data_IF_150887844954
#
_entry.id   IF_150887844954
#
_cell.length_a   1.000
_cell.length_b   1.000
_cell.length_c   1.000
_cell.angle_alpha   90.00
_cell.angle_beta   90.00
_cell.angle_gamma   90.00
#
_symmetry.space_group_name_H-M   'P 1'
#
loop_
_entity.id
_entity.type
_entity.pdbx_description
1 polymer ?
#
# COMPACT_ATOMS: atom_id res chain seq x y z
N UNK A 1 4.63 -15.12 -22.67
CA UNK A 1 5.73 -15.32 -23.35
C UNK A 1 6.70 -16.32 -22.94
N UNK A 2 7.65 -16.88 -24.17
CA UNK A 2 8.53 -18.19 -23.56
C UNK A 2 10.00 -17.45 -24.77
N UNK A 3 11.01 -18.09 -24.32
CA UNK A 3 12.37 -17.67 -24.61
C UNK A 3 12.86 -17.42 -26.04
N UNK A 4 11.83 -19.05 -27.16
CA UNK A 4 12.08 -18.65 -27.80
C UNK A 4 11.25 -17.85 -29.01
N UNK A 5 10.34 -17.55 -28.42
CA UNK A 5 8.82 -16.76 -28.81
C UNK A 5 10.00 -14.65 -28.74
N UNK A 6 10.29 -14.62 -27.40
CA UNK A 6 10.70 -13.45 -26.91
C UNK A 6 11.94 -13.47 -28.17
N UNK A 7 12.90 -14.30 -28.77
CA UNK A 7 14.05 -14.02 -29.13
C UNK A 7 13.61 -13.85 -30.71
N UNK A 8 12.83 -14.74 -31.23
CA UNK A 8 11.94 -14.07 -32.48
C UNK A 8 10.99 -12.58 -32.71
N UNK A 9 10.73 -11.74 -31.24
CA UNK A 9 10.29 -10.99 -31.32
C UNK A 9 11.09 -9.64 -31.49
N UNK A 10 12.40 -10.23 -30.62
CA UNK A 10 13.29 -9.02 -30.58
C UNK A 10 14.44 -9.05 -31.66
N UNK A 11 14.23 -9.66 -32.72
CA UNK A 11 15.08 -10.25 -33.98
C UNK A 11 16.43 -10.46 -32.90
N UNK A 12 16.48 -11.60 -32.19
CA UNK A 12 17.87 -11.67 -31.30
C UNK A 12 18.58 -13.37 -31.64
N UNK A 13 19.43 -13.17 -32.03
CA UNK A 13 20.89 -14.56 -32.76
C UNK A 13 21.22 -15.06 -31.81
N UNK A 14 22.11 -15.83 -31.62
CA UNK A 14 23.27 -16.80 -31.27
C UNK A 14 24.18 -15.59 -30.83
N UNK A 15 24.68 -14.77 -31.81
CA UNK A 15 25.70 -14.06 -32.09
C UNK A 15 25.68 -12.79 -31.42
N UNK A 16 24.75 -12.44 -30.77
CA UNK A 16 24.19 -11.14 -29.92
C UNK A 16 24.23 -11.13 -29.11
N UNK A 17 24.68 -9.82 -27.76
CA UNK A 17 25.22 -9.97 -26.62
C UNK A 17 24.06 -9.07 -25.97
N UNK A 18 23.79 -9.05 -24.65
CA UNK A 18 23.34 -8.01 -23.87
C UNK A 18 23.14 -6.60 -23.95
N UNK A 19 24.29 -6.05 -25.17
CA UNK A 19 24.36 -4.53 -25.48
C UNK A 19 24.16 -4.84 -27.23
N UNK A 20 23.78 -5.78 -27.74
CA UNK A 20 23.00 -5.69 -28.89
C UNK A 20 21.28 -5.90 -28.71
N UNK A 21 20.95 -6.89 -27.47
CA UNK A 21 19.65 -6.73 -27.16
C UNK A 21 19.11 -4.95 -26.80
N UNK A 22 20.19 -4.32 -26.31
CA UNK A 22 19.57 -3.18 -25.92
C UNK A 22 19.55 -2.42 -26.74
N UNK A 23 20.33 -2.57 -27.81
CA UNK A 23 20.12 -2.01 -29.15
C UNK A 23 18.87 -2.19 -29.92
N UNK A 24 18.79 -3.75 -29.94
CA UNK A 24 17.41 -3.97 -31.14
C UNK A 24 16.44 -3.64 -30.01
N UNK A 25 15.85 -3.77 -28.64
CA UNK A 25 15.20 -3.16 -28.13
C UNK A 25 14.32 -1.83 -28.16
N UNK A 26 15.72 -0.86 -28.20
CA UNK A 26 15.43 0.77 -28.14
C UNK A 26 14.56 1.09 -29.72
N UNK A 27 15.35 0.28 -30.60
CA UNK A 27 15.43 0.49 -32.21
C UNK A 27 13.88 0.16 -32.27
N UNK A 28 13.25 -1.08 -31.68
CA UNK A 28 11.79 -1.84 -31.92
C UNK A 28 10.83 -0.94 -30.79
N UNK A 29 11.22 -0.20 -29.83
CA UNK A 29 10.66 0.96 -28.77
C UNK A 29 10.34 1.99 -29.96
N UNK A 30 11.39 2.19 -30.12
CA UNK A 30 11.29 3.45 -31.31
C UNK A 30 10.20 3.52 -32.32
N UNK A 31 9.94 2.28 -32.34
CA UNK A 31 8.69 1.94 -33.92
C UNK A 31 7.38 2.16 -33.12
N UNK A 32 7.42 2.12 -31.70
CA UNK A 32 6.14 2.33 -30.79
C UNK A 32 5.97 3.68 -30.38
N UNK A 33 7.15 4.87 -30.71
CA UNK A 33 6.84 5.63 -30.00
C UNK A 33 4.88 6.65 -30.29
N UNK A 34 5.33 7.72 -29.23
CA UNK A 34 3.88 7.80 -28.70
C UNK A 34 3.77 9.24 -30.29
N UNK A 35 4.85 9.64 -30.76
CA UNK A 35 4.82 10.62 -32.03
C UNK A 35 4.69 9.77 -33.41
N UNK A 36 4.71 8.37 -33.30
CA UNK A 36 4.52 7.66 -34.81
C UNK A 36 3.05 7.72 -35.49
N UNK A 37 2.61 8.43 -36.29
CA UNK A 37 1.46 8.34 -36.90
C UNK A 37 0.41 6.82 -36.70
N UNK A 38 -0.36 7.09 -35.88
CA UNK A 38 -1.27 5.81 -34.97
C UNK A 38 -0.94 5.29 -34.14
N UNK A 39 -0.34 5.99 -33.24
CA UNK A 39 -0.04 5.53 -31.80
C UNK A 39 -1.33 5.53 -30.65
N UNK A 40 -2.29 5.41 -30.79
CA UNK A 40 -3.43 5.36 -30.18
C UNK A 40 -4.23 4.28 -30.51
N UNK A 41 -3.66 3.61 -31.56
CA UNK A 41 -4.21 2.57 -31.86
C UNK A 41 -4.52 1.06 -30.30
N UNK A 42 -4.87 0.44 -29.86
CA UNK A 42 -4.77 -0.92 -29.22
C UNK A 42 -3.84 -1.83 -29.54
N UNK A 43 -3.69 -1.72 -30.92
CA UNK A 43 -2.86 -2.71 -31.51
C UNK A 43 -1.25 -1.99 -31.03
N UNK A 44 -0.96 -0.66 -31.11
CA UNK A 44 0.49 -0.26 -30.78
C UNK A 44 0.56 -0.65 -29.60
N UNK A 45 -0.27 -0.38 -28.78
CA UNK A 45 -0.16 -0.93 -27.06
C UNK A 45 0.20 -2.36 -26.69
N UNK A 46 -0.49 -2.89 -27.15
CA UNK A 46 -0.59 -4.03 -27.33
C UNK A 46 0.95 -4.61 -27.52
N UNK A 47 1.31 -4.01 -28.73
CA UNK A 47 3.02 -4.38 -29.54
C UNK A 47 3.95 -4.25 -28.31
N UNK A 48 3.56 -2.56 -28.04
CA UNK A 48 4.91 -2.23 -27.11
C UNK A 48 4.96 -2.92 -25.54
N UNK A 49 3.81 -3.57 -25.15
CA UNK A 49 3.78 -4.59 -24.14
C UNK A 49 4.72 -5.93 -24.13
N UNK A 50 4.34 -6.56 -25.57
CA UNK A 50 4.66 -7.56 -26.01
C UNK A 50 6.19 -7.12 -26.12
N UNK A 51 6.78 -6.27 -27.03
CA UNK A 51 8.16 -5.84 -27.04
C UNK A 51 9.40 -6.25 -25.53
N UNK A 52 8.33 -5.06 -24.52
CA UNK A 52 8.62 -4.95 -23.37
C UNK A 52 9.21 -6.35 -22.17
N UNK A 53 7.58 -7.24 -21.73
CA UNK A 53 7.70 -8.84 -21.83
C UNK A 53 8.50 -9.67 -22.40
N UNK A 54 8.98 -9.40 -23.75
CA UNK A 54 10.37 -10.17 -24.62
C UNK A 54 11.53 -9.23 -23.96
N UNK A 55 12.27 -8.52 -23.97
CA UNK A 55 13.13 -7.87 -23.26
C UNK A 55 13.72 -8.31 -21.83
N UNK A 56 12.59 -8.06 -20.86
CA UNK A 56 12.76 -8.51 -19.80
C UNK A 56 12.89 -9.64 -19.78
N UNK A 57 12.19 -10.60 -20.46
CA UNK A 57 12.36 -12.14 -20.20
C UNK A 57 14.24 -12.73 -20.49
N UNK A 58 14.24 -11.94 -21.87
CA UNK A 58 15.82 -11.92 -22.37
C UNK A 58 16.61 -11.42 -21.22
N UNK A 59 16.91 -10.09 -20.93
CA UNK A 59 17.47 -9.66 -19.75
C UNK A 59 17.50 -10.32 -19.17
N UNK A 60 16.95 -11.07 -18.29
CA UNK A 60 16.47 -11.79 -17.03
C UNK A 60 17.19 -13.10 -17.42
N UNK A 61 17.20 -14.30 -18.84
CA UNK A 61 17.48 -14.92 -18.62
C UNK A 61 18.93 -15.27 -18.86
N UNK A 62 19.72 -16.21 -18.22
CA UNK A 62 20.86 -16.70 -18.14
C UNK A 62 21.72 -17.35 -19.32
N UNK A 63 20.70 -17.85 -20.14
CA UNK A 63 21.20 -18.42 -21.18
C UNK A 63 20.34 -17.24 -22.44
N UNK A 64 20.12 -16.41 -22.41
CA UNK A 64 19.22 -15.65 -23.69
C UNK A 64 19.84 -15.81 -24.91
N UNK A 65 21.10 -16.16 -25.08
CA UNK A 65 22.10 -16.11 -26.46
C UNK A 65 22.20 -17.89 -27.01
N UNK A 66 21.95 -19.06 -26.08
CA UNK A 66 22.48 -20.03 -25.92
C UNK A 66 21.69 -20.78 -26.97
N UNK A 67 22.04 -21.71 -28.35
CA UNK A 67 21.04 -22.48 -28.60
C UNK A 67 21.04 -23.83 -28.13
N UNK A 68 21.76 -24.41 -27.75
CA UNK A 68 22.03 -26.05 -27.27
C UNK A 68 21.64 -25.93 -25.70
N UNK A 69 21.09 -25.03 -25.52
CA UNK A 69 20.41 -25.76 -23.95
C UNK A 69 19.00 -26.62 -24.08
N UNK A 70 19.04 -27.82 -23.26
CA UNK A 70 18.19 -28.40 -23.38
C UNK A 70 17.51 -28.59 -21.80
N UNK A 71 16.62 -28.25 -21.50
CA UNK A 71 15.84 -28.51 -19.56
C UNK A 71 16.79 -29.78 -19.17
N UNK A 72 18.11 -29.64 -19.04
CA UNK A 72 18.33 -30.43 -17.77
C UNK A 72 18.09 -30.21 -16.26
N UNK A 73 17.53 -30.74 -15.40
CA UNK A 73 16.70 -30.82 -14.42
C UNK A 73 17.88 -30.45 -13.40
N UNK A 74 18.62 -29.52 -13.50
CA UNK A 74 19.45 -29.30 -12.05
C UNK A 74 18.87 -27.48 -11.94
N UNK A 75 17.73 -27.45 -11.15
CA UNK A 75 17.24 -26.14 -10.71
C UNK A 75 18.35 -25.41 -9.99
N UNK A 76 19.06 -24.46 -10.77
CA UNK A 76 19.72 -23.44 -10.54
C UNK A 76 19.48 -22.79 -8.82
N UNK A 77 20.03 -23.21 -7.65
CA UNK A 77 19.31 -22.90 -6.21
C UNK A 77 19.12 -21.14 -6.55
N UNK A 78 17.88 -21.10 -6.53
CA UNK A 78 17.06 -19.89 -6.39
C UNK A 78 18.05 -19.05 -5.75
N UNK A 79 18.61 -17.94 -5.99
CA UNK A 79 19.13 -16.93 -5.08
C UNK A 79 18.81 -16.38 -4.44
N UNK A 80 18.50 -17.05 -2.96
CA UNK A 80 17.80 -16.72 -1.94
C UNK A 80 17.78 -15.18 -2.28
N UNK A 81 16.75 -14.86 -1.90
CA UNK A 81 16.37 -13.18 -1.72
C UNK A 81 17.26 -13.24 -0.64
N UNK A 82 17.66 -12.28 -0.10
CA UNK A 82 17.78 -11.83 1.43
C UNK A 82 16.14 -11.76 2.20
N UNK A 83 16.11 -13.00 3.20
CA UNK A 83 15.31 -12.99 3.72
C UNK A 83 14.86 -11.78 4.73
N UNK A 84 13.92 -11.12 4.06
CA UNK A 84 13.59 -9.86 5.10
C UNK A 84 13.14 -10.17 6.22
N UNK A 85 13.58 -9.71 7.61
CA UNK A 85 13.55 -9.76 8.72
C UNK A 85 12.79 -9.25 9.32
N UNK A 86 11.10 -9.12 8.71
CA UNK A 86 9.75 -8.14 8.98
C UNK A 86 8.87 -9.76 9.49
N UNK A 87 8.24 -8.75 10.16
CA UNK A 87 7.25 -9.59 10.78
C UNK A 87 5.80 -10.52 10.16
N UNK A 88 5.68 -11.07 9.51
CA UNK A 88 4.77 -11.80 8.64
C UNK A 88 3.32 -12.38 9.10
N UNK A 89 2.30 -11.78 8.15
CA UNK A 89 1.03 -12.62 8.57
C UNK A 89 0.72 -12.91 7.53
N UNK A 90 0.75 -14.71 7.93
CA UNK A 90 0.49 -15.36 7.12
C UNK A 90 -0.77 -15.79 6.51
N UNK A 91 -1.82 -14.98 7.05
CA UNK A 91 -3.77 -14.70 6.64
C UNK A 91 -3.78 -13.37 5.85
N UNK A 92 -3.07 -13.14 5.94
CA UNK A 92 -2.66 -11.99 4.57
C UNK A 92 -3.33 -12.67 3.14
N UNK A 93 -4.10 -11.47 2.45
CA UNK A 93 -4.69 -11.99 1.21
C UNK A 93 -3.91 -12.62 0.63
N UNK A 94 -2.71 -11.46 0.38
CA UNK A 94 -1.63 -11.82 -1.08
C UNK A 94 -0.21 -11.27 -0.37
N UNK A 95 0.70 -11.40 -1.39
CA UNK A 95 1.53 -10.55 -1.03
C UNK A 95 1.63 -9.50 -1.28
N UNK A 96 2.95 -8.73 -0.42
CA UNK A 96 2.49 -6.79 -0.89
C UNK A 96 4.03 -6.93 -0.86
N UNK A 97 4.73 -5.58 -2.12
CA UNK A 97 6.08 -5.15 -1.88
C UNK A 97 6.46 -4.29 -1.02
N UNK A 98 7.79 -4.77 -0.04
CA UNK A 98 8.06 -3.78 0.88
C UNK A 98 9.02 -2.59 0.11
N UNK A 99 9.15 -1.20 0.39
CA UNK A 99 9.63 -0.74 -0.51
C UNK A 99 10.66 0.20 0.52
N UNK A 100 12.08 0.84 -0.20
CA UNK A 100 12.86 1.38 0.45
C UNK A 100 13.49 2.28 -0.51
N UNK A 101 13.62 3.59 0.37
CA UNK A 101 14.53 4.67 -0.39
C UNK A 101 16.06 4.77 -0.90
N UNK A 102 16.44 4.73 -1.77
CA UNK A 102 17.61 4.59 -2.45
C UNK A 102 18.59 6.05 -1.45
N UNK A 103 19.54 5.87 -0.92
CA UNK A 103 20.25 6.78 -0.29
C UNK A 103 20.02 8.54 -0.84
N UNK A 104 20.66 8.68 -2.66
CA UNK A 104 20.40 9.66 -3.29
C UNK A 104 19.22 10.26 -3.23
N UNK A 105 18.72 12.01 -3.14
CA UNK A 105 18.23 12.38 -3.81
C UNK A 105 18.58 12.41 -5.38
N UNK A 106 17.34 12.62 -6.00
CA UNK A 106 17.24 13.43 -7.67
C UNK A 106 16.52 14.37 -7.59
N UNK A 107 16.64 15.39 -8.30
CA UNK A 107 15.55 16.31 -9.29
C UNK A 107 14.26 16.15 -9.04
N UNK A 108 13.98 15.06 -9.66
CA UNK A 108 12.42 14.31 -9.52
C UNK A 108 11.98 13.35 -7.84
N UNK A 109 12.86 14.15 -7.17
CA UNK A 109 12.51 13.37 -5.63
C UNK A 109 13.35 12.35 -5.14
N UNK A 110 12.92 11.36 -4.49
CA UNK A 110 13.85 10.28 -3.63
C UNK A 110 13.24 8.81 -4.05
N UNK A 111 14.12 8.63 -5.61
CA UNK A 111 13.86 7.54 -6.08
C UNK A 111 13.82 6.13 -4.67
N UNK A 112 13.18 4.99 -4.68
CA UNK A 112 12.47 3.86 -4.57
C UNK A 112 12.80 2.43 -5.23
N UNK A 113 13.21 1.27 -4.37
CA UNK A 113 13.36 0.03 -5.10
C UNK A 113 12.15 -1.19 -4.12
N UNK A 114 11.89 -2.10 -4.52
CA UNK A 114 11.47 -2.98 -4.00
C UNK A 114 12.49 -4.01 -3.35
N UNK A 115 12.73 -4.24 -2.02
CA UNK A 115 13.91 -4.90 -0.73
C UNK A 115 13.34 -5.94 -1.09
N UNK A 116 11.76 -6.02 -1.23
CA UNK A 116 11.56 -7.56 -0.40
C UNK A 116 10.02 -7.64 -0.81
N UNK A 117 9.10 -8.67 -1.21
CA UNK A 117 8.01 -9.04 -1.25
C UNK A 117 7.19 -10.49 -1.04
N UNK A 118 6.38 -10.67 0.14
CA UNK A 118 5.69 -11.07 1.04
C UNK A 118 4.59 -10.74 1.95
N UNK A 119 4.21 -11.46 2.36
CA UNK A 119 3.37 -10.91 3.67
C UNK A 119 3.99 -10.24 5.22
N UNK A 120 4.70 -9.20 4.99
CA UNK A 120 5.66 -9.03 5.62
C UNK A 120 4.39 -7.65 6.30
N UNK A 121 4.01 -7.28 7.43
CA UNK A 121 3.68 -6.34 8.19
C UNK A 121 4.44 -5.30 8.03
N UNK A 122 3.92 -3.82 8.00
CA UNK A 122 4.49 -2.59 8.06
C UNK A 122 5.04 -2.33 9.26
N UNK A 123 6.47 -1.91 9.47
CA UNK A 123 7.45 -1.67 10.66
C UNK A 123 7.80 -0.08 9.96
N UNK A 124 7.38 1.13 10.82
CA UNK A 124 7.97 2.58 10.51
C UNK A 124 8.66 2.87 10.79
N UNK A 125 10.06 1.87 11.78
CA UNK A 125 11.47 2.08 11.17
C UNK A 125 12.11 1.83 10.35
N UNK A 126 11.74 0.66 9.40
CA UNK A 126 11.92 -0.12 8.51
C UNK A 126 11.20 0.60 6.97
N UNK A 127 10.53 0.98 6.66
CA UNK A 127 9.64 1.45 5.81
C UNK A 127 8.88 2.33 6.03
N UNK A 128 8.80 3.48 5.38
CA UNK A 128 8.21 4.72 4.88
C UNK A 128 6.86 4.36 5.03
N UNK A 129 5.98 5.59 5.72
CA UNK A 129 4.42 5.15 5.05
C UNK A 129 4.06 5.29 4.10
N UNK A 130 4.58 6.32 3.08
CA UNK A 130 4.16 6.51 1.55
C UNK A 130 4.67 5.45 1.03
N UNK A 131 5.76 4.52 0.96
CA UNK A 131 6.36 3.17 0.38
C UNK A 131 5.03 2.19 0.62
N UNK A 132 4.66 2.53 2.35
CA UNK A 132 3.43 1.44 2.39
C UNK A 132 2.35 1.79 1.26
N UNK A 133 1.63 3.32 1.57
CA UNK A 133 0.59 3.40 0.94
C UNK A 133 0.65 2.51 -0.80
N UNK A 134 1.91 2.88 -0.95
CA UNK A 134 2.10 2.76 -2.48
C UNK A 134 2.24 1.66 -2.68
N UNK A 135 3.04 0.38 -1.65
CA UNK A 135 2.98 -1.29 -1.51
C UNK A 135 1.34 -1.38 -1.93
N UNK A 136 0.66 -0.82 -0.87
CA UNK A 136 -0.78 -1.24 -0.92
C UNK A 136 -1.51 -0.93 -2.24
N UNK A 137 -1.84 0.24 -2.58
CA UNK A 137 -1.96 0.82 -3.97
C UNK A 137 -1.82 -0.17 -5.24
N UNK A 138 -0.27 -0.75 -5.33
CA UNK A 138 0.15 -1.85 -6.43
C UNK A 138 -0.79 -3.21 -6.08
N UNK A 139 -0.60 -3.60 -4.99
CA UNK A 139 -1.44 -4.96 -4.92
C UNK A 139 -3.19 -4.68 -5.34
N UNK A 140 -3.53 -3.33 -4.90
CA UNK A 140 -4.83 -3.12 -5.54
C UNK A 140 -5.24 -3.32 -7.04
N UNK A 141 -4.35 -2.18 -7.53
CA UNK A 141 -4.07 -2.44 -8.87
C UNK A 141 -3.79 -3.78 -9.71
N UNK A 142 -2.90 -4.70 -8.93
CA UNK A 142 -2.72 -6.22 -9.44
C UNK A 142 -3.92 -6.85 -9.65
N UNK A 143 -4.89 -6.69 -8.33
CA UNK A 143 -5.84 -7.26 -8.24
C UNK A 143 -7.23 -7.08 -9.35
N UNK A 144 -7.19 -5.84 -9.27
CA UNK A 144 -8.03 -5.37 -10.02
C UNK A 144 -7.97 -5.42 -11.52
N UNK A 145 -6.65 -5.21 -12.09
CA UNK A 145 -6.21 -5.45 -13.43
C UNK A 145 -7.21 -5.50 -14.85
N UNK A 146 -7.65 -6.83 -14.29
CA UNK A 146 -8.99 -7.13 -15.62
C UNK A 146 -9.89 -6.83 -14.66
N UNK A 147 -10.89 -5.61 -13.92
CA UNK A 147 -11.40 -5.52 -13.88
C UNK A 147 -11.96 -3.74 -13.93
N UNK A 148 -13.02 -3.54 -14.38
CA UNK A 148 -13.78 -1.95 -14.49
C UNK A 148 -14.84 -1.89 -13.37
N UNK A 149 -14.32 -2.00 -11.81
CA UNK A 149 -14.54 -1.90 -10.70
C UNK A 149 -14.87 -0.47 -10.29
N UNK A 150 -15.44 0.25 -9.63
CA UNK A 150 -15.93 1.31 -9.08
C UNK A 150 -14.68 1.91 -8.54
N UNK A 151 -14.64 3.45 -8.13
CA UNK A 151 -13.76 4.08 -7.29
C UNK A 151 -13.97 3.40 -5.58
N UNK A 152 -15.52 3.02 -5.34
CA UNK A 152 -15.82 2.55 -3.93
C UNK A 152 -15.15 1.19 -4.03
N UNK A 153 -15.28 0.53 -4.50
CA UNK A 153 -14.81 -0.91 -4.58
C UNK A 153 -13.13 -0.94 -4.58
N UNK A 154 -12.14 0.17 -5.22
CA UNK A 154 -10.77 0.04 -5.25
C UNK A 154 -10.76 0.66 -3.66
N UNK A 155 -11.15 1.45 -3.24
CA UNK A 155 -11.13 2.03 -2.18
C UNK A 155 -11.44 1.10 -0.52
N UNK A 156 -12.58 0.33 -1.05
CA UNK A 156 -12.70 -0.92 0.03
C UNK A 156 -11.48 -2.18 0.11
N UNK A 157 -11.05 -2.11 -1.16
CA UNK A 157 -10.01 -3.11 -1.45
C UNK A 157 -8.35 -2.76 -0.38
N UNK A 158 -8.62 -1.34 -1.11
CA UNK A 158 -7.48 -1.10 -0.16
C UNK A 158 -7.45 -1.16 1.19
N UNK A 159 -8.21 -0.63 1.92
CA UNK A 159 -8.71 -0.35 3.26
C UNK A 159 -8.65 -2.04 4.33
N UNK A 160 -8.77 -2.40 3.09
CA UNK A 160 -9.09 -4.27 3.87
C UNK A 160 -7.76 -4.61 3.70
N UNK A 161 -7.17 -4.64 2.21
CA UNK A 161 -5.73 -4.70 2.26
C UNK A 161 -4.70 -4.44 3.41
N UNK A 162 -4.96 -2.77 3.38
CA UNK A 162 -4.04 -2.13 4.98
C UNK A 162 -4.28 -2.86 5.98
N UNK A 163 -5.85 -2.75 6.25
CA UNK A 163 -5.89 -3.61 7.41
C UNK A 163 -5.53 -4.61 7.69
N UNK A 164 -4.54 -5.46 6.47
CA UNK A 164 -3.98 -6.89 7.16
C UNK A 164 -2.74 -6.32 7.34
N UNK A 165 -1.32 -5.65 7.04
CA UNK A 165 -0.59 -5.65 7.30
C UNK A 165 -0.14 -4.17 8.20
N UNK A 166 -1.12 -4.05 8.86
CA UNK A 166 -0.52 -3.11 9.99
C UNK A 166 -1.10 -3.84 11.59
N UNK A 167 -0.32 -4.08 12.61
CA UNK A 167 -0.40 -3.76 13.52
C UNK A 167 -0.66 -3.12 14.63
N UNK A 168 -1.85 -2.57 14.73
CA UNK A 168 -2.10 -1.69 15.79
C UNK A 168 -1.95 -0.55 17.18
N UNK A 169 -1.81 -1.74 17.68
CA UNK A 169 -1.21 -1.03 18.90
C UNK A 169 0.41 -1.06 19.12
N UNK A 170 0.96 -1.91 18.06
CA UNK A 170 2.91 -2.15 18.30
C UNK A 170 3.13 -1.00 17.04
N UNK A 171 2.29 -0.86 16.35
CA UNK A 171 2.38 0.66 15.53
C UNK A 171 2.40 1.91 16.08
N UNK A 172 1.44 1.78 16.99
CA UNK A 172 0.73 3.30 17.66
C UNK A 172 1.87 3.56 18.60
N UNK A 173 2.34 2.68 19.59
CA UNK A 173 3.66 2.35 20.62
C UNK A 173 5.01 2.91 19.44
N UNK A 174 5.09 2.50 18.31
CA UNK A 174 6.24 3.34 17.79
C UNK A 174 6.29 4.82 17.06
N UNK A 175 4.98 5.26 16.48
CA UNK A 175 5.10 6.38 15.83
C UNK A 175 4.68 7.68 17.08
N UNK A 176 4.06 7.31 18.09
CA UNK A 176 3.79 8.01 19.25
C UNK A 176 4.37 7.64 20.65
N UNK A 177 4.32 8.64 21.70
CA UNK A 177 4.27 8.31 22.88
C UNK A 177 3.10 8.54 23.71
N UNK A 178 2.70 8.09 24.76
CA UNK A 178 1.55 8.37 25.39
C UNK A 178 2.16 9.43 26.41
N UNK A 179 1.28 10.06 26.74
CA UNK A 179 1.35 12.09 27.61
C UNK A 179 1.31 11.22 28.55
N UNK A 180 0.32 10.47 29.17
CA UNK A 180 0.48 9.87 30.73
C UNK A 180 -0.05 8.59 30.65
N UNK A 181 -0.35 8.14 31.93
CA UNK A 181 -0.76 6.79 32.63
C UNK A 181 -2.58 7.41 33.19
N UNK A 182 -3.46 6.52 32.72
CA UNK A 182 -4.31 6.68 34.00
C UNK A 182 -4.04 5.78 35.50
N UNK A 183 -4.63 6.12 36.34
CA UNK A 183 -4.86 5.22 37.44
C UNK A 183 -5.03 3.94 37.31
N UNK A 184 -4.90 2.99 36.42
CA UNK A 184 -5.16 1.62 36.11
C UNK A 184 -3.35 1.68 35.36
N UNK A 185 -3.11 2.20 35.10
CA UNK A 185 -1.72 1.78 34.18
C UNK A 185 -1.73 1.96 32.71
N UNK A 186 -2.98 2.41 32.21
CA UNK A 186 -3.79 2.24 30.45
C UNK A 186 -3.12 3.58 30.32
N UNK A 187 -2.51 4.09 29.09
CA UNK A 187 -1.70 4.45 28.03
C UNK A 187 -2.61 5.82 27.70
N UNK A 188 -2.28 7.21 27.64
CA UNK A 188 -3.44 7.83 26.97
C UNK A 188 -2.25 8.54 26.39
N UNK A 189 -2.55 8.88 25.31
CA UNK A 189 -2.31 9.54 23.73
C UNK A 189 -3.15 10.26 23.49
N UNK A 190 -2.02 12.02 22.86
CA UNK A 190 -2.92 13.18 22.67
C UNK A 190 -2.80 13.29 21.57
N UNK A 191 -3.76 13.78 20.60
CA UNK A 191 -3.78 13.98 19.14
C UNK A 191 -3.59 15.37 18.93
N UNK A 192 -3.34 16.40 17.92
CA UNK A 192 -4.21 17.10 17.16
C UNK A 192 -4.90 16.45 16.70
N UNK A 193 -6.13 17.14 16.26
CA UNK A 193 -7.36 16.88 15.16
C UNK A 193 -7.90 18.44 14.18
N UNK A 194 -8.31 18.32 13.63
CA UNK A 194 -9.57 19.27 12.43
C UNK A 194 -10.79 18.83 12.44
N UNK A 195 -11.39 19.85 12.09
CA UNK A 195 -12.95 19.19 11.32
C UNK A 195 -12.42 19.45 9.70
N UNK A 196 -12.80 18.82 8.85
CA UNK A 196 -12.94 18.46 7.19
C UNK A 196 -14.67 19.05 7.57
N UNK A 197 -14.80 20.19 7.17
CA UNK A 197 -16.16 20.71 6.55
C UNK A 197 -17.31 20.11 6.84
N UNK A 198 -17.53 21.23 8.29
CA UNK A 198 -18.95 21.86 8.71
C UNK A 198 -18.78 23.36 8.87
N UNK A 199 -18.95 24.30 8.21
CA UNK A 199 -19.39 25.62 8.29
C UNK A 199 -20.46 25.84 8.77
N UNK A 200 -21.58 25.40 9.10
CA UNK A 200 -22.71 25.59 9.75
C UNK A 200 -22.81 26.04 11.21
N UNK A 201 -21.59 25.53 12.03
CA UNK A 201 -21.81 25.52 13.59
C UNK A 201 -20.88 25.75 13.68
N UNK A 202 -20.32 26.89 14.46
CA UNK A 202 -19.12 27.36 15.12
C UNK A 202 -18.48 26.55 16.46
N UNK A 203 -17.26 26.09 16.15
CA UNK A 203 -16.62 24.98 17.58
C UNK A 203 -16.56 26.08 18.42
N UNK A 204 -17.38 26.01 19.86
CA UNK A 204 -17.06 26.58 20.94
C UNK A 204 -16.06 26.04 21.86
N UNK A 205 -15.25 26.57 22.66
CA UNK A 205 -14.27 26.52 23.38
C UNK A 205 -14.87 25.67 24.59
N UNK A 206 -13.68 24.65 24.91
CA UNK A 206 -14.17 23.77 25.84
C UNK A 206 -15.45 22.68 25.44
N UNK A 207 -16.31 23.09 24.42
CA UNK A 207 -16.84 21.91 23.52
C UNK A 207 -16.59 20.41 23.64
N UNK A 208 -17.09 19.54 24.20
CA UNK A 208 -16.87 18.01 23.76
C UNK A 208 -17.89 17.04 22.87
N UNK A 209 -16.96 16.29 21.42
CA UNK A 209 -17.12 16.31 20.69
C UNK A 209 -16.98 14.35 21.01
N UNK A 210 -17.82 13.44 20.42
CA UNK A 210 -18.13 12.45 20.18
C UNK A 210 -18.08 11.72 19.15
N UNK A 211 -17.88 10.76 18.61
CA UNK A 211 -17.77 9.82 17.26
C UNK A 211 -18.85 9.28 17.66
N UNK A 212 -19.45 9.37 15.90
CA UNK A 212 -20.65 9.04 15.72
C UNK A 212 -20.78 8.22 14.94
N UNK A 213 -20.00 7.68 13.41
CA UNK A 213 -19.83 7.21 13.03
C UNK A 213 -18.62 6.80 12.35
N UNK A 214 -17.89 5.43 11.70
CA UNK A 214 -17.00 5.54 10.78
C UNK A 214 -16.97 4.93 9.80
N UNK A 215 -16.96 5.80 8.81
CA UNK A 215 -16.85 5.87 7.29
C UNK A 215 -15.91 5.73 6.36
N UNK A 216 -15.43 4.47 6.36
CA UNK A 216 -13.86 3.54 6.02
C UNK A 216 -13.26 4.17 6.87
N UNK A 217 -12.01 4.68 6.63
CA UNK A 217 -10.91 5.81 7.46
C UNK A 217 -11.25 6.78 7.92
N UNK A 218 -12.50 7.48 7.54
CA UNK A 218 -13.00 8.47 8.32
C UNK A 218 -13.44 8.50 9.70
N UNK A 219 -13.71 9.34 10.58
CA UNK A 219 -14.59 9.45 11.69
C UNK A 219 -15.77 10.93 12.02
N UNK A 220 -16.59 10.23 11.54
CA UNK A 220 -18.17 11.50 11.65
C UNK A 220 -18.37 12.00 13.01
N UNK A 221 -18.17 13.08 13.65
CA UNK A 221 -18.13 13.31 15.21
C UNK A 221 -19.89 13.87 15.08
N UNK A 222 -19.98 14.43 16.23
CA UNK A 222 -21.13 14.52 16.71
C UNK A 222 -21.34 15.35 18.17
N UNK A 223 -21.78 16.00 18.84
CA UNK A 223 -21.95 17.28 19.66
C UNK A 223 -22.81 15.97 20.86
N UNK A 224 -22.73 16.66 22.23
CA UNK A 224 -23.97 15.70 23.08
C UNK A 224 -25.58 15.90 22.34
N UNK A 225 -25.99 16.68 21.98
CA UNK A 225 -27.14 16.51 21.11
C UNK A 225 -27.71 16.40 20.03
N UNK A 226 -26.66 15.29 19.57
CA UNK A 226 -26.50 14.49 18.10
C UNK A 226 -26.40 15.61 16.73
N UNK A 227 -25.68 16.73 17.60
CA UNK A 227 -25.41 17.70 16.33
C UNK A 227 -24.02 17.09 15.29
N UNK A 228 -24.02 17.13 14.12
CA UNK A 228 -22.61 16.91 13.49
C UNK A 228 -21.58 17.62 13.25
N UNK A 229 -20.87 17.22 13.07
CA UNK A 229 -19.77 18.55 12.60
C UNK A 229 -18.95 18.18 11.58
N UNK A 230 -18.88 17.19 11.02
CA UNK A 230 -17.73 16.73 10.14
C UNK A 230 -17.69 15.78 10.57
N UNK A 231 -15.83 15.32 9.72
CA UNK A 231 -15.11 14.40 9.57
C UNK A 231 -13.93 14.90 10.62
N UNK A 232 -13.32 13.98 11.39
CA UNK A 232 -11.79 14.33 11.79
C UNK A 232 -10.53 14.02 10.93
N UNK A 233 -9.77 14.87 10.94
CA UNK A 233 -8.23 15.53 10.42
C UNK A 233 -7.64 15.13 11.35
N UNK A 234 -6.52 14.11 11.20
CA UNK A 234 -5.11 14.06 12.00
C UNK A 234 -4.48 14.94 11.37
N UNK A 235 -3.39 15.58 11.88
CA UNK A 235 -1.76 15.76 11.31
C UNK A 235 -1.18 14.70 10.24
N UNK A 236 -1.17 13.32 11.44
CA UNK A 236 -0.48 12.54 10.83
C UNK A 236 -1.32 11.31 10.17
N UNK A 237 -1.05 10.71 9.28
CA UNK A 237 -2.57 9.33 8.04
C UNK A 237 -2.10 8.62 9.30
N UNK A 238 -0.71 8.60 9.34
CA UNK A 238 -0.50 6.93 10.18
C UNK A 238 -1.42 6.46 11.44
N UNK A 239 -2.20 7.60 11.69
CA UNK A 239 -2.56 7.74 13.58
C UNK A 239 -4.10 6.84 12.64
N UNK A 240 -4.90 6.98 11.69
CA UNK A 240 -6.20 6.62 11.81
C UNK A 240 -5.77 5.17 11.57
N UNK A 241 -4.69 4.09 10.77
CA UNK A 241 -4.64 3.25 11.00
C UNK A 241 -4.47 2.55 12.33
N UNK A 242 -4.18 2.76 13.22
CA UNK A 242 -3.95 2.34 14.53
C UNK A 242 -5.55 2.98 15.31
N UNK A 243 -6.15 3.91 15.18
CA UNK A 243 -7.12 4.68 16.20
C UNK A 243 -7.97 3.62 15.51
N UNK A 244 -8.43 4.16 14.25
CA UNK A 244 -10.00 3.25 13.86
C UNK A 244 -10.17 1.63 14.16
N UNK A 245 -9.15 1.03 13.88
CA UNK A 245 -9.59 -0.20 14.06
C UNK A 245 -9.66 -0.53 15.80
N UNK A 246 -8.87 0.01 16.84
CA UNK A 246 -9.20 -0.33 18.17
C UNK A 246 -10.59 0.85 18.55
N UNK A 247 -10.76 1.46 17.82
CA UNK A 247 -11.78 2.02 18.01
C UNK A 247 -13.76 0.99 17.76
N UNK A 248 -13.55 0.66 16.52
CA UNK A 248 -14.15 -0.58 15.95
C UNK A 248 -14.44 -1.75 16.97
N UNK A 249 -13.45 -2.25 17.38
CA UNK A 249 -13.02 -3.40 18.41
C UNK A 249 -13.42 -2.79 20.05
N UNK A 250 -14.02 -1.64 19.84
CA UNK A 250 -13.89 -1.24 21.44
C UNK A 250 -12.97 -1.54 22.62
N UNK A 251 -12.06 -1.53 21.75
CA UNK A 251 -10.22 -1.65 22.36
C UNK A 251 -9.88 -0.86 23.03
N UNK A 252 -10.52 0.67 22.50
CA UNK A 252 -9.75 1.93 23.17
C UNK A 252 -11.23 2.96 23.53
N UNK A 253 -11.02 3.98 23.93
CA UNK A 253 -11.86 5.00 24.60
C UNK A 253 -11.32 6.35 24.02
N UNK A 254 -12.43 7.29 23.69
CA UNK A 254 -11.54 8.80 23.34
C UNK A 254 -12.26 9.73 24.41
N UNK A 255 -11.85 10.99 24.28
CA UNK A 255 -12.07 11.96 25.02
C UNK A 255 -12.08 13.20 23.41
N UNK A 256 -12.85 13.67 23.33
CA UNK A 256 -12.30 15.32 22.38
C UNK A 256 -13.16 16.25 22.74
N UNK A 257 -12.19 17.23 22.79
CA UNK A 257 -12.61 18.75 23.61
C UNK A 257 -11.79 19.76 22.58
N UNK A 258 -12.52 20.90 22.30
CA UNK A 258 -12.01 21.81 21.39
C UNK A 258 -11.42 22.49 22.46
N UNK A 259 -10.55 22.92 21.71
CA UNK A 259 -9.28 24.17 22.06
C UNK A 259 -8.41 24.93 20.96
N UNK A 260 -8.48 25.76 21.21
CA UNK A 260 -8.35 27.21 20.08
C UNK A 260 -8.77 26.71 18.35
N UNK A 261 -10.09 26.71 18.41
CA UNK A 261 -10.89 25.65 17.16
C UNK A 261 -10.04 24.65 17.01
N UNK A 262 -8.94 24.35 17.53
CA UNK A 262 -8.92 22.33 17.06
C UNK A 262 -9.34 21.61 18.38
N UNK A 263 -9.71 20.33 17.88
CA UNK A 263 -9.81 19.36 18.46
C UNK A 263 -8.82 18.57 19.41
N UNK A 264 -8.84 18.59 20.38
CA UNK A 264 -7.98 17.53 21.28
C UNK A 264 -8.26 16.13 21.19
N UNK A 265 -7.66 15.39 20.35
CA UNK A 265 -8.07 14.04 20.91
C UNK A 265 -7.23 13.32 21.74
N UNK A 266 -7.88 13.17 22.94
CA UNK A 266 -7.23 12.16 23.91
C UNK A 266 -7.73 10.47 23.67
N UNK A 267 -6.24 9.83 23.48
CA UNK A 267 -7.02 8.16 23.40
C UNK A 267 -6.73 7.25 23.84
N UNK A 268 -7.31 6.64 24.94
CA UNK A 268 -6.52 5.58 26.08
C UNK A 268 -6.92 4.40 25.33
N UNK A 269 -6.26 3.71 25.43
CA UNK A 269 -5.88 1.83 25.28
C UNK A 269 -6.63 1.63 26.52
N UNK A 270 -7.67 0.52 26.00
CA UNK A 270 -8.03 -0.51 27.06
C UNK A 270 -6.85 -1.69 27.01
N UNK A 271 -6.95 -2.40 28.37
CA UNK A 271 -6.38 -3.23 28.95
C UNK A 271 -6.48 -4.49 27.65
N UNK A 272 -7.29 -4.80 27.31
CA UNK A 272 -7.81 -6.04 26.46
C UNK A 272 -7.45 -5.37 25.22
N UNK A 273 -6.78 -4.64 25.02
CA UNK A 273 -6.19 -3.96 23.63
C UNK A 273 -4.57 -4.70 23.16
N UNK A 274 -4.12 -5.26 23.92
CA UNK A 274 -3.23 -6.63 23.41
C UNK A 274 -3.58 -7.69 23.24
N UNK A 275 -4.51 -7.93 23.19
CA UNK A 275 -5.39 -9.19 22.53
C UNK A 275 -5.70 -8.76 20.86
N UNK A 276 -5.50 -7.59 20.37
CA UNK A 276 -5.88 -7.71 19.22
C UNK A 276 -5.56 -8.32 18.10
N UNK A 277 -6.27 -8.68 17.27
CA UNK A 277 -5.82 -9.53 15.75
C UNK A 277 -6.18 -8.74 15.40
N UNK A 278 -4.85 -8.80 13.76
CA UNK A 278 -5.68 -8.53 12.91
C UNK A 278 -6.60 -9.43 12.05
N UNK A 279 -7.99 -8.27 11.52
CA UNK A 279 -8.74 -9.12 11.49
C UNK A 279 -8.63 -9.66 9.78
N UNK A 280 -9.20 -10.92 10.00
CA UNK A 280 -9.22 -12.07 8.48
C UNK A 280 -10.36 -11.50 7.62
N UNK A 281 -9.61 -10.97 6.57
CA UNK A 281 -10.78 -9.82 5.51
C UNK A 281 -10.27 -10.95 4.23
N UNK A 282 -9.99 -11.99 3.88
CA UNK A 282 -10.07 -12.60 3.02
C UNK A 282 -11.33 -12.94 2.27
N UNK A 283 -12.25 -13.71 3.47
CA UNK A 283 -13.41 -13.49 2.11
C UNK A 283 -14.40 -12.03 1.91
N UNK A 284 -14.42 -11.42 2.45
CA UNK A 284 -14.68 -10.21 2.09
C UNK A 284 -13.93 -9.57 0.91
N UNK A 285 -12.63 -9.44 0.65
CA UNK A 285 -11.75 -9.27 -0.50
C UNK A 285 -12.29 -9.79 -1.59
N UNK A 286 -12.65 -11.56 -1.58
CA UNK A 286 -12.92 -12.53 -2.50
C UNK A 286 -14.55 -11.80 -2.70
N UNK A 287 -15.27 -11.93 -2.41
CA UNK A 287 -16.03 -11.33 -2.63
C UNK A 287 -16.41 -9.36 -3.49
N UNK A 288 -15.89 -8.66 -2.90
CA UNK A 288 -15.54 -7.09 -3.50
C UNK A 288 -14.87 -7.96 -4.59
N UNK A 289 -14.00 -8.83 -5.33
CA UNK A 289 -13.39 -9.23 -6.24
C UNK A 289 -14.14 -10.28 -7.05
N UNK A 290 -15.52 -10.76 -6.60
CA UNK A 290 -15.83 -11.15 -7.66
C UNK A 290 -17.33 -11.16 -7.78
N UNK A 291 -17.90 -10.38 -7.11
CA UNK A 291 -19.16 -8.98 -7.53
C UNK A 291 -18.73 -8.76 -9.02
N UNK A 292 -19.35 -8.80 -9.90
CA UNK A 292 -19.33 -8.22 -10.98
C UNK A 292 -20.33 -7.90 -11.76
#
# INVERSE_FOLDING_TARGET
MNVAQARRLLSVTEEDDLHSLKKKYRQLMNTCHPDALGSEEPEHIRRAQEINEAYQLLKNHPHAFDSMWKPQGKTRPERKRPTWAGVVNERAFCERNVYLYYTMETEEGHPYYCAARGKYLWEPKEEDFQLFLISIHEVVKELMEHTDKTMAVRSRLFQYLAEQFIEPVKVLRKIEKPVRLDQEGREIYRFRAYLKEDRQHPLREKMLLYPKAFQGSRILVQDKNGMEYGHLSFEDDRIYFCIIPLLKEKLARVKMEVRDRKVIFYFRLEKEAEQYRIPDRNLEIAKLLTKG
#
